data_IF_421841580143
#
_entry.id   IF_421841580143
#
_cell.length_a   1.000
_cell.length_b   1.000
_cell.length_c   1.000
_cell.angle_alpha   90.00
_cell.angle_beta   90.00
_cell.angle_gamma   90.00
#
_symmetry.space_group_name_H-M   'P 1'
#
loop_
_entity.id
_entity.type
_entity.pdbx_description
1 polymer ?
#
# COMPACT_ATOMS: atom_id res chain seq x y z
N UNK A 1 -20.34 6.83 -4.29
CA UNK A 1 -19.25 6.65 -4.17
C UNK A 1 -18.46 5.56 -5.39
N UNK A 2 -17.23 5.97 -5.33
CA UNK A 2 -16.48 4.44 -5.75
C UNK A 2 -15.24 4.17 -4.96
N UNK A 3 -15.25 3.07 -5.01
CA UNK A 3 -13.40 2.35 -4.57
C UNK A 3 -12.34 1.80 -5.73
N UNK A 4 -11.56 2.37 -5.41
CA UNK A 4 -10.44 2.40 -6.33
C UNK A 4 -9.04 1.08 -5.64
N UNK A 5 -8.59 0.09 -5.83
CA UNK A 5 -7.47 -0.32 -5.56
C UNK A 5 -6.40 0.00 -6.48
N UNK A 6 -4.90 -0.46 -6.00
CA UNK A 6 -3.68 0.00 -6.66
C UNK A 6 -2.70 -0.67 -6.20
N UNK A 7 -2.07 -1.24 -6.60
CA UNK A 7 -0.93 -2.24 -5.45
C UNK A 7 0.64 -1.71 -6.97
N UNK A 8 1.75 -1.42 -5.95
CA UNK A 8 3.26 -1.11 -6.53
C UNK A 8 4.07 -1.62 -5.45
N UNK A 9 5.09 -2.40 -6.50
CA UNK A 9 6.43 -2.34 -5.41
C UNK A 9 7.39 -1.15 -5.67
N UNK A 10 6.92 -1.32 -4.40
CA UNK A 10 8.56 -0.12 -3.72
C UNK A 10 9.75 -0.53 -3.75
N UNK A 11 11.07 -0.03 -3.85
CA UNK A 11 12.11 -0.51 -3.04
C UNK A 11 13.01 0.64 -1.94
N UNK A 12 12.65 0.04 -0.97
CA UNK A 12 13.61 1.30 0.68
C UNK A 12 14.84 0.57 0.56
N UNK A 13 16.14 1.35 0.54
CA UNK A 13 17.26 0.50 0.28
C UNK A 13 17.63 -0.50 -0.59
N UNK A 14 17.46 -1.37 -0.50
CA UNK A 14 17.96 -2.97 -0.49
C UNK A 14 16.48 -3.93 -0.19
N UNK A 15 15.40 -2.96 0.39
CA UNK A 15 14.08 -4.07 0.53
C UNK A 15 12.83 -3.99 -0.07
N UNK A 16 12.56 -4.77 -1.01
CA UNK A 16 11.36 -4.63 -1.81
C UNK A 16 9.92 -4.51 -0.99
N UNK A 17 9.14 -3.73 -1.26
CA UNK A 17 7.91 -4.23 -0.37
C UNK A 17 6.56 -3.95 -1.71
N UNK A 18 5.78 -4.61 -1.14
CA UNK A 18 4.06 -4.40 -2.02
C UNK A 18 3.64 -3.04 -1.58
N UNK A 19 3.49 -2.48 -1.69
CA UNK A 19 2.38 -1.23 -1.46
C UNK A 19 1.37 -1.46 -1.59
N UNK A 20 -0.18 -1.14 -1.02
CA UNK A 20 -1.36 -1.20 -1.62
C UNK A 20 -1.91 -0.17 -1.31
N UNK A 21 -3.30 0.28 -1.96
CA UNK A 21 -3.82 1.45 -1.84
C UNK A 21 -5.27 1.48 -1.72
N UNK A 22 -6.16 1.43 -1.12
CA UNK A 22 -7.69 1.07 -1.07
C UNK A 22 -7.79 2.90 -1.18
N UNK A 23 -8.69 3.09 -1.93
CA UNK A 23 -9.22 4.51 -2.14
C UNK A 23 -10.67 4.63 -1.86
N UNK A 24 -11.31 5.11 -1.43
CA UNK A 24 -13.13 5.61 -1.65
C UNK A 24 -13.14 6.90 -1.94
N UNK A 25 -14.34 7.13 -2.02
CA UNK A 25 -14.85 9.04 -2.65
C UNK A 25 -15.48 9.23 -1.78
N UNK A 26 -15.81 8.74 -0.69
CA UNK A 26 -16.69 8.91 0.40
C UNK A 26 -16.62 10.48 0.94
N UNK A 27 -17.25 10.90 2.28
CA UNK A 27 -17.08 11.23 3.27
C UNK A 27 -15.84 12.62 3.99
N UNK A 28 -14.58 11.08 3.84
CA UNK A 28 -13.77 11.24 4.24
C UNK A 28 -14.03 11.28 5.78
N UNK A 29 -12.58 11.63 6.61
CA UNK A 29 -12.39 11.62 8.22
C UNK A 29 -11.98 13.15 8.34
N UNK A 30 -12.44 13.46 9.67
CA UNK A 30 -11.87 14.72 9.94
C UNK A 30 -10.64 14.84 11.03
N UNK A 31 -9.86 15.75 10.63
CA UNK A 31 -8.33 15.80 11.05
C UNK A 31 -8.86 15.15 12.40
N UNK A 32 -9.76 15.22 13.59
CA UNK A 32 -9.78 15.41 14.98
C UNK A 32 -10.08 14.27 15.22
N UNK A 33 -10.64 13.10 14.35
CA UNK A 33 -11.07 11.70 14.30
C UNK A 33 -9.91 10.70 13.83
N UNK A 34 -8.96 11.45 13.21
CA UNK A 34 -7.41 10.44 12.79
C UNK A 34 -6.88 9.81 13.65
N UNK A 35 -7.19 10.15 14.97
CA UNK A 35 -6.45 9.72 15.83
C UNK A 35 -7.32 8.57 16.44
N UNK A 36 -8.21 8.38 16.15
CA UNK A 36 -9.16 7.45 16.99
C UNK A 36 -9.37 5.99 16.05
N UNK A 37 -8.43 6.41 14.65
CA UNK A 37 -9.42 4.93 13.33
C UNK A 37 -8.51 3.63 14.01
N UNK A 38 -6.99 3.33 14.50
CA UNK A 38 -6.27 2.26 14.69
C UNK A 38 -6.88 1.86 16.40
N UNK A 39 -7.75 2.68 17.05
CA UNK A 39 -7.91 1.90 18.54
C UNK A 39 -8.75 0.99 18.35
N UNK A 40 -8.71 0.14 19.45
CA UNK A 40 -10.04 -1.05 19.61
C UNK A 40 -11.64 0.07 20.08
N UNK A 41 -12.27 -0.49 18.90
CA UNK A 41 -13.90 0.24 19.17
C UNK A 41 -13.75 1.73 18.94
N UNK A 42 -12.72 2.14 18.34
CA UNK A 42 -12.42 3.68 18.04
C UNK A 42 -13.73 3.59 16.44
N UNK A 43 -14.50 4.28 16.79
CA UNK A 43 -15.63 4.63 15.66
C UNK A 43 -15.68 6.28 15.60
N UNK A 44 -15.75 6.81 14.65
CA UNK A 44 -15.88 7.81 14.17
C UNK A 44 -17.46 8.45 14.23
N UNK A 45 -17.51 9.70 14.64
CA UNK A 45 -19.05 9.67 14.97
C UNK A 45 -19.91 9.51 13.62
N UNK A 46 -19.62 9.59 12.29
CA UNK A 46 -19.85 10.08 10.79
C UNK A 46 -20.11 8.67 10.73
N UNK A 47 -19.62 7.70 10.88
CA UNK A 47 -19.52 6.47 11.21
C UNK A 47 -21.29 5.70 12.18
N UNK A 48 -21.18 6.14 13.56
CA UNK A 48 -21.65 6.43 13.72
C UNK A 48 -23.96 6.19 13.30
N UNK A 49 -23.80 6.77 12.45
CA UNK A 49 -24.85 7.53 11.61
C UNK A 49 -25.28 6.10 10.46
N UNK A 50 -23.67 5.98 9.88
CA UNK A 50 -24.15 5.04 8.36
C UNK A 50 -23.77 3.76 8.91
N UNK A 51 -23.42 3.27 9.66
CA UNK A 51 -23.34 1.86 10.11
C UNK A 51 -23.46 1.76 11.58
N UNK A 52 -24.40 1.88 12.08
CA UNK A 52 -24.92 2.23 13.61
C UNK A 52 -24.26 0.65 14.90
N UNK A 53 -24.25 -0.78 13.81
CA UNK A 53 -24.14 -1.86 14.54
C UNK A 53 -22.43 -2.10 14.07
N UNK A 54 -22.00 -1.21 13.24
CA UNK A 54 -19.97 -1.56 12.98
C UNK A 54 -19.27 -1.56 14.29
N UNK A 55 -18.70 -3.08 14.89
CA UNK A 55 -17.89 -2.85 16.21
C UNK A 55 -16.62 -1.55 16.10
N UNK A 56 -16.20 -1.17 15.06
CA UNK A 56 -14.95 -0.51 14.69
C UNK A 56 -13.52 -1.32 15.10
N UNK A 57 -13.91 -2.41 14.31
CA UNK A 57 -12.54 -3.36 15.05
C UNK A 57 -11.74 -3.47 13.58
N UNK A 58 -12.11 -3.40 12.25
CA UNK A 58 -11.66 -4.09 11.12
C UNK A 58 -10.18 -3.32 11.02
N UNK A 59 -10.21 -2.10 10.92
CA UNK A 59 -9.03 -1.32 10.88
C UNK A 59 -7.74 -2.09 12.28
N UNK A 60 -7.98 -2.47 13.40
CA UNK A 60 -7.50 -2.70 14.35
C UNK A 60 -7.22 -4.07 13.88
N UNK A 61 -7.27 -5.26 13.33
CA UNK A 61 -7.17 -6.36 13.31
C UNK A 61 -6.37 -6.31 11.88
N UNK A 62 -6.40 -5.14 10.84
CA UNK A 62 -5.56 -4.45 9.69
C UNK A 62 -4.80 -4.51 10.21
N UNK A 63 -4.43 -3.68 11.10
CA UNK A 63 -3.07 -3.30 11.73
C UNK A 63 -2.48 -4.54 12.37
N UNK A 64 -2.88 -5.31 13.06
CA UNK A 64 -2.31 -6.53 13.84
C UNK A 64 -1.38 -6.96 12.92
N UNK A 65 -2.33 -7.53 12.10
CA UNK A 65 -2.14 -8.83 10.66
C UNK A 65 -0.78 -7.89 9.94
N UNK A 66 -1.08 -6.76 9.28
CA UNK A 66 -0.21 -6.25 8.71
C UNK A 66 1.42 -5.95 9.63
N UNK A 67 1.14 -5.97 11.05
CA UNK A 67 2.48 -5.65 11.78
C UNK A 67 3.17 -6.85 11.75
N UNK A 68 2.32 -7.94 12.03
CA UNK A 68 2.56 -9.38 11.97
C UNK A 68 3.69 -9.33 10.66
N UNK A 69 3.42 -8.93 9.65
CA UNK A 69 3.77 -9.20 8.35
C UNK A 69 4.83 -8.21 8.51
N UNK A 70 5.59 -7.87 9.17
CA UNK A 70 6.31 -6.53 9.42
C UNK A 70 6.46 -5.77 8.19
N UNK A 71 5.09 -5.27 8.48
CA UNK A 71 4.38 -4.53 7.19
C UNK A 71 3.62 -2.79 8.15
N UNK A 72 3.70 -2.31 7.36
CA UNK A 72 3.67 -0.86 7.83
C UNK A 72 1.79 -0.58 7.38
N UNK A 73 0.66 0.09 7.81
CA UNK A 73 -0.71 0.42 7.42
C UNK A 73 -0.45 2.22 8.02
N UNK A 74 -0.86 2.87 7.33
CA UNK A 74 -1.55 3.78 7.56
C UNK A 74 -2.70 4.84 6.75
N UNK A 75 -3.20 6.00 6.61
CA UNK A 75 -4.39 6.24 6.46
C UNK A 75 -4.21 7.70 5.86
N UNK A 76 -4.51 7.91 4.56
CA UNK A 76 -4.59 9.39 4.48
C UNK A 76 -6.12 10.50 3.91
N UNK A 77 -6.66 11.15 4.45
CA UNK A 77 -8.26 11.36 4.41
C UNK A 77 -8.32 13.13 4.21
N UNK A 78 -9.02 13.23 3.59
CA UNK A 78 -9.34 14.79 4.06
C UNK A 78 -11.01 14.80 3.88
N UNK A 79 -11.94 15.61 5.11
CA UNK A 79 -12.95 15.93 5.39
C UNK A 79 -13.44 16.31 3.77
N UNK A 80 -14.49 15.52 2.93
CA UNK A 80 -15.45 15.45 1.69
C UNK A 80 -14.56 15.05 0.34
N UNK A 81 -13.49 14.02 0.95
CA UNK A 81 -12.57 14.11 0.00
C UNK A 81 -12.08 12.54 -0.25
N UNK A 82 -12.76 11.66 0.51
CA UNK A 82 -12.30 10.64 0.49
C UNK A 82 -11.86 9.72 1.24
N UNK A 83 -10.98 8.89 1.55
CA UNK A 83 -10.07 8.49 2.35
C UNK A 83 -9.52 7.27 1.39
N UNK A 84 -8.09 7.51 1.81
CA UNK A 84 -7.12 6.27 1.45
C UNK A 84 -6.27 5.70 2.29
N UNK A 85 -6.28 4.16 2.71
CA UNK A 85 -5.85 3.01 3.48
C UNK A 85 -4.64 2.78 2.38
N UNK A 86 -3.67 3.18 3.05
CA UNK A 86 -2.44 2.35 2.75
C UNK A 86 -1.77 1.28 3.31
N UNK A 87 -1.46 -0.29 2.83
CA UNK A 87 -0.41 -0.66 3.88
C UNK A 87 0.90 -1.41 2.64
N UNK A 88 1.67 -1.88 3.51
CA UNK A 88 3.04 -2.05 2.78
C UNK A 88 3.22 -3.37 3.55
N UNK A 89 3.53 -4.61 2.87
CA UNK A 89 4.39 -5.88 3.47
C UNK A 89 5.82 -5.92 2.73
N UNK A 90 7.11 -6.21 3.28
CA UNK A 90 7.80 -6.36 3.09
C UNK A 90 7.85 -8.04 1.64
N UNK A 91 8.49 -7.63 0.45
CA UNK A 91 8.80 -8.99 -0.19
C UNK A 91 9.67 -9.82 0.00
N UNK A 92 9.95 -10.86 -0.72
CA UNK A 92 11.23 -11.84 -0.27
C UNK A 92 12.01 -11.58 -1.38
N UNK A 93 11.27 -10.78 -2.19
CA UNK A 93 12.61 -10.19 -3.31
C UNK A 93 13.78 -9.25 -2.71
N UNK A 94 14.77 -9.48 -2.67
CA UNK A 94 15.93 -8.70 -2.69
C UNK A 94 15.94 -7.80 -3.91
N UNK A 95 15.43 -6.44 -3.58
CA UNK A 95 15.97 -5.73 -5.21
C UNK A 95 17.25 -5.67 -5.32
N UNK A 96 18.45 -6.42 -5.93
CA UNK A 96 19.59 -5.96 -6.39
C UNK A 96 19.97 -4.62 -6.71
N UNK A 97 20.33 -3.84 -6.02
CA UNK A 97 20.32 -2.15 -6.18
C UNK A 97 21.07 -2.00 -7.46
N UNK A 98 22.48 -2.63 -7.32
CA UNK A 98 23.27 -2.69 -8.65
C UNK A 98 22.89 -2.97 -10.22
N UNK A 99 22.05 -4.00 -9.77
CA UNK A 99 20.77 -4.68 -11.26
C UNK A 99 19.82 -3.21 -11.62
N UNK A 100 18.98 -2.72 -10.77
CA UNK A 100 18.03 -1.74 -10.94
C UNK A 100 18.79 -0.37 -11.60
N UNK A 101 19.98 -0.16 -10.97
CA UNK A 101 21.18 0.65 -11.65
C UNK A 101 21.17 0.53 -12.69
N UNK A 102 22.18 -0.55 -13.03
CA UNK A 102 22.09 -1.25 -14.50
C UNK A 102 20.87 -0.69 -15.58
N UNK A 103 19.96 -1.07 -15.48
CA UNK A 103 18.13 -1.11 -16.08
C UNK A 103 18.67 -0.11 -16.00
N UNK A 104 17.93 0.66 -15.50
CA UNK A 104 17.60 2.09 -15.49
C UNK A 104 18.44 3.10 -16.51
N UNK A 105 19.81 2.65 -16.41
CA UNK A 105 21.52 3.67 -17.13
C UNK A 105 20.98 2.67 -18.53
N UNK A 106 20.51 1.19 -19.09
CA UNK A 106 20.55 1.04 -20.15
C UNK A 106 18.71 1.41 -20.83
N UNK A 107 17.70 1.93 -20.13
CA UNK A 107 16.89 2.14 -20.73
C UNK A 107 16.75 3.76 -21.04
N UNK A 108 17.70 4.41 -20.56
CA UNK A 108 17.97 5.69 -21.18
C UNK A 108 18.97 5.84 -22.29
N UNK A 109 19.16 4.82 -22.66
CA UNK A 109 20.28 4.68 -23.75
C UNK A 109 19.54 4.34 -25.13
N UNK A 110 18.65 2.97 -24.72
CA UNK A 110 17.79 2.57 -26.08
C UNK A 110 16.53 2.38 -25.90
N UNK A 111 15.98 2.88 -27.16
CA UNK A 111 14.09 1.92 -26.89
C UNK A 111 14.42 0.56 -26.73
N UNK A 112 14.47 0.16 -25.28
CA UNK A 112 14.22 -1.53 -25.45
C UNK A 112 12.55 -2.07 -25.06
N UNK A 113 12.08 -2.59 -26.21
CA UNK A 113 11.50 -3.52 -26.16
C UNK A 113 11.75 -5.01 -25.66
N UNK A 114 12.10 -5.41 -24.28
CA UNK A 114 12.38 -6.51 -23.71
C UNK A 114 10.89 -7.33 -23.83
N UNK A 115 11.26 -8.22 -24.11
CA UNK A 115 10.44 -10.00 -24.51
C UNK A 115 10.38 -10.42 -23.34
N UNK A 116 9.36 -10.55 -22.84
CA UNK A 116 8.80 -11.30 -21.72
C UNK A 116 9.43 -12.73 -20.94
N UNK A 117 10.26 -13.43 -22.34
CA UNK A 117 11.01 -14.03 -22.47
C UNK A 117 12.22 -13.98 -21.89
N UNK A 118 13.07 -13.18 -22.40
CA UNK A 118 14.59 -12.34 -21.60
C UNK A 118 14.39 -12.07 -20.15
N UNK A 119 13.20 -11.17 -19.83
CA UNK A 119 13.44 -11.08 -18.52
C UNK A 119 13.19 -12.17 -17.43
N UNK A 120 12.28 -13.01 -17.72
CA UNK A 120 12.07 -14.90 -17.41
C UNK A 120 13.51 -15.54 -17.23
N UNK A 121 14.23 -15.27 -18.39
CA UNK A 121 15.31 -15.99 -17.86
C UNK A 121 16.88 -15.54 -17.48
N UNK A 122 16.31 -13.64 -17.54
CA UNK A 122 17.32 -13.28 -16.32
C UNK A 122 16.75 -13.39 -14.87
N UNK A 123 15.87 -13.18 -14.77
CA UNK A 123 15.15 -13.26 -13.37
C UNK A 123 15.78 -15.11 -12.59
N UNK A 124 15.69 -16.01 -13.47
CA UNK A 124 16.00 -17.38 -13.38
C UNK A 124 17.45 -17.46 -12.71
N UNK A 125 18.23 -16.90 -13.65
CA UNK A 125 19.65 -16.79 -13.61
C UNK A 125 20.26 -16.07 -12.53
N UNK A 126 19.84 -15.10 -11.85
CA UNK A 126 20.73 -14.34 -10.52
C UNK A 126 19.30 -14.15 -9.06
N UNK A 127 18.41 -15.07 -9.12
CA UNK A 127 17.78 -15.57 -7.81
C UNK A 127 17.84 -17.07 -7.71
#
# INVERSE_FOLDING_TARGET
>A
GSITLSAKLICEDELGFLEICISDTGVGIKADEMPKLFKLFGMIDTNKQINPHGCGIGLTICKKYIEKLEGTIWIESGFEQGTKVYFRIPTKEQFNLSLLLELEQNLNNEEAEIEESQFVEYTQRNF
#
